data_IF_990771450677
#
_entry.id   IF_990771450677
#
_cell.length_a   1.000
_cell.length_b   1.000
_cell.length_c   1.000
_cell.angle_alpha   90.00
_cell.angle_beta   90.00
_cell.angle_gamma   90.00
#
_symmetry.space_group_name_H-M   'P 1'
#
loop_
_entity.id
_entity.type
_entity.pdbx_description
1 polymer ?
#
# COMPACT_ATOMS: atom_id res chain seq x y z
N UNK A 1 -1.75 -17.06 -8.01
CA UNK A 1 -3.23 -17.19 -7.69
C UNK A 1 -3.58 -18.18 -6.31
N UNK A 2 -4.14 -18.14 -5.31
CA UNK A 2 -3.64 -18.60 -4.04
C UNK A 2 -2.56 -17.75 -3.25
N UNK A 3 -3.30 -17.61 -2.13
CA UNK A 3 -2.18 -17.27 -1.21
C UNK A 3 -1.78 -18.99 -0.45
N UNK A 4 -0.46 -18.98 -0.10
CA UNK A 4 0.17 -19.85 0.87
C UNK A 4 -0.18 -19.22 1.59
N UNK A 5 -0.20 -21.08 2.97
CA UNK A 5 -0.86 -20.93 4.38
C UNK A 5 -0.15 -19.55 5.22
N UNK A 6 1.38 -19.73 5.01
CA UNK A 6 1.71 -18.34 5.57
C UNK A 6 1.52 -17.21 5.31
N UNK A 7 1.31 -17.13 3.83
CA UNK A 7 0.91 -15.63 3.63
C UNK A 7 -0.45 -15.44 4.27
N UNK A 8 -1.47 -15.94 4.26
CA UNK A 8 -2.89 -16.04 5.04
C UNK A 8 -2.95 -15.79 6.45
N UNK A 9 -2.22 -16.35 7.10
CA UNK A 9 -1.94 -16.21 8.44
C UNK A 9 -1.22 -14.96 8.72
N UNK A 10 -0.55 -14.63 8.25
CA UNK A 10 0.01 -13.26 8.38
C UNK A 10 -0.84 -12.39 7.72
N UNK A 11 -1.79 -12.00 6.83
CA UNK A 11 -2.91 -11.49 6.12
C UNK A 11 -3.61 -10.88 7.78
N UNK A 12 -4.43 -12.34 7.85
CA UNK A 12 -5.10 -11.98 9.24
C UNK A 12 -4.82 -11.60 10.22
N UNK A 13 -3.39 -12.16 10.90
CA UNK A 13 -2.94 -11.01 11.85
C UNK A 13 -2.68 -9.65 11.32
N UNK A 14 -2.50 -9.13 10.64
CA UNK A 14 -2.21 -7.92 9.99
C UNK A 14 -4.03 -7.00 10.25
N UNK A 15 -4.55 -7.94 9.61
CA UNK A 15 -6.09 -7.44 9.30
C UNK A 15 -7.02 -7.31 11.24
N UNK A 16 -6.70 -8.04 11.53
CA UNK A 16 -6.95 -8.29 13.35
C UNK A 16 -6.33 -7.10 13.88
N UNK A 17 -4.86 -6.50 13.58
CA UNK A 17 -3.90 -5.58 14.19
C UNK A 17 -4.94 -3.88 13.66
N UNK A 18 -4.82 -4.09 12.53
CA UNK A 18 -5.67 -2.80 11.51
C UNK A 18 -7.13 -2.96 11.74
N UNK A 19 -8.30 -3.28 12.03
CA UNK A 19 -9.45 -3.52 13.10
C UNK A 19 -9.34 -3.17 14.18
N UNK A 20 -8.38 -3.90 15.05
CA UNK A 20 -8.33 -3.26 16.37
C UNK A 20 -8.00 -2.22 16.63
N UNK A 21 -6.46 -1.65 16.09
CA UNK A 21 -5.59 -0.85 16.98
C UNK A 21 -5.55 0.33 16.32
N UNK A 22 -6.00 0.32 14.96
CA UNK A 22 -5.68 1.31 13.92
C UNK A 22 -7.35 2.17 13.24
N UNK A 23 -8.12 1.58 12.73
CA UNK A 23 -9.43 2.06 12.52
C UNK A 23 -9.99 2.74 13.30
N UNK A 24 -9.98 2.76 14.49
CA UNK A 24 -10.84 2.84 15.65
C UNK A 24 -10.36 4.77 16.08
N UNK A 25 -9.01 4.51 15.71
CA UNK A 25 -8.21 6.19 15.91
C UNK A 25 -7.96 6.46 14.53
N UNK A 26 -8.10 6.15 13.44
CA UNK A 26 -8.01 6.87 11.91
C UNK A 26 -8.43 8.30 11.83
N UNK A 27 -9.85 8.56 12.50
CA UNK A 27 -10.36 9.54 12.27
C UNK A 27 -9.69 11.03 13.23
N UNK A 28 -9.53 10.33 14.32
CA UNK A 28 -8.66 11.20 15.61
C UNK A 28 -7.55 11.44 15.35
N UNK A 29 -7.00 10.90 14.74
CA UNK A 29 -5.02 10.79 13.88
C UNK A 29 -5.03 11.69 12.93
N UNK A 30 -6.23 11.52 12.16
CA UNK A 30 -6.01 12.89 11.14
C UNK A 30 -6.48 14.06 11.32
N UNK A 31 -7.61 14.18 12.40
CA UNK A 31 -8.12 15.59 13.00
C UNK A 31 -6.89 15.93 14.29
N UNK A 32 -6.23 15.15 14.39
CA UNK A 32 -5.53 16.19 15.79
C UNK A 32 -3.34 15.64 15.04
N UNK A 33 -3.88 15.62 13.84
CA UNK A 33 -2.45 15.55 13.44
C UNK A 33 -1.34 14.45 13.85
N UNK A 34 -2.14 13.79 14.74
CA UNK A 34 -1.04 12.66 15.58
C UNK A 34 -0.45 11.51 15.12
N UNK A 35 0.54 11.22 15.45
CA UNK A 35 1.93 10.23 15.41
C UNK A 35 1.42 9.25 16.05
N UNK A 36 1.44 8.27 15.79
CA UNK A 36 0.77 6.71 16.54
C UNK A 36 2.10 6.27 16.93
N UNK A 37 3.08 6.76 17.38
CA UNK A 37 4.45 5.76 18.06
C UNK A 37 4.00 4.46 18.45
N UNK A 38 2.83 5.08 19.57
CA UNK A 38 2.35 3.53 20.59
C UNK A 38 2.06 2.62 19.84
N UNK A 39 0.90 2.63 19.17
CA UNK A 39 0.56 2.06 17.96
C UNK A 39 1.42 1.10 16.64
N UNK A 40 2.52 1.83 16.56
CA UNK A 40 3.33 1.80 15.60
C UNK A 40 4.34 0.54 16.34
N UNK A 41 4.73 0.74 17.84
CA UNK A 41 5.62 -0.67 18.56
C UNK A 41 4.87 -1.52 18.67
N UNK A 42 3.97 -1.60 19.14
CA UNK A 42 2.52 -2.39 19.10
C UNK A 42 2.75 -3.36 17.72
N UNK A 43 2.66 -2.92 16.79
CA UNK A 43 2.55 -3.17 15.27
C UNK A 43 4.23 -3.77 15.08
N UNK A 44 5.29 -3.50 15.82
CA UNK A 44 6.43 -3.89 15.78
C UNK A 44 6.67 -5.32 16.44
N UNK A 45 6.14 -5.24 17.65
CA UNK A 45 5.51 -6.80 18.45
C UNK A 45 5.23 -7.46 17.71
N UNK A 46 4.84 -7.78 16.33
CA UNK A 46 4.02 -8.29 15.35
C UNK A 46 5.14 -8.63 14.00
N UNK A 47 6.01 -7.58 14.11
CA UNK A 47 7.25 -8.09 13.29
C UNK A 47 7.28 -7.18 12.26
N UNK A 48 5.94 -6.33 12.41
CA UNK A 48 5.70 -5.04 11.14
C UNK A 48 6.78 -3.85 10.83
N UNK A 49 7.66 -3.79 11.61
CA UNK A 49 8.88 -2.66 11.71
C UNK A 49 9.93 -3.36 10.88
N UNK A 50 10.18 -4.63 10.61
CA UNK A 50 11.30 -4.98 9.69
C UNK A 50 10.61 -6.07 8.82
N UNK A 51 10.03 -6.10 8.11
CA UNK A 51 9.01 -6.78 7.68
C UNK A 51 10.35 -7.77 6.51
N UNK A 52 10.83 -6.98 6.00
CA UNK A 52 12.10 -7.79 4.65
C UNK A 52 13.07 -7.55 4.87
N UNK A 53 13.85 -6.75 6.19
CA UNK A 53 15.25 -7.04 6.40
C UNK A 53 15.57 -8.54 6.90
N UNK A 54 16.84 -8.53 6.62
CA UNK A 54 17.24 -10.18 7.28
C UNK A 54 17.29 -9.98 8.94
N UNK A 55 17.13 -11.85 8.88
CA UNK A 55 16.70 -12.18 10.78
C UNK A 55 18.12 -11.79 11.48
N UNK A 56 19.13 -11.97 11.18
CA UNK A 56 20.37 -11.53 11.77
C UNK A 56 20.54 -10.53 13.14
N UNK A 57 19.79 -9.16 12.60
CA UNK A 57 19.65 -8.08 13.27
C UNK A 57 18.06 -7.75 13.65
N UNK A 58 17.17 -9.20 14.07
CA UNK A 58 15.96 -8.40 14.12
C UNK A 58 14.98 -8.00 13.47
N UNK A 59 15.02 -8.08 11.75
CA UNK A 59 14.38 -8.35 10.49
C UNK A 59 13.18 -9.54 10.55
N UNK A 60 12.49 -9.83 9.99
CA UNK A 60 11.48 -11.14 9.85
C UNK A 60 11.42 -11.85 8.38
N UNK A 61 12.60 -11.20 8.01
CA UNK A 61 13.24 -12.06 6.52
C UNK A 61 11.95 -12.44 5.50
N UNK A 62 10.91 -11.71 5.95
CA UNK A 62 9.41 -11.86 4.99
C UNK A 62 9.53 -11.65 3.05
N UNK A 63 9.18 -12.22 2.34
CA UNK A 63 9.06 -11.74 0.87
C UNK A 63 8.40 -10.58 0.87
N UNK A 64 8.71 -10.09 0.02
CA UNK A 64 7.69 -8.59 -1.09
C UNK A 64 6.14 -8.86 -0.73
N UNK A 65 5.89 -10.24 -1.16
CA UNK A 65 4.28 -10.82 -1.26
C UNK A 65 3.90 -10.46 0.22
N UNK A 66 4.75 -11.05 0.95
CA UNK A 66 4.14 -11.00 2.85
C UNK A 66 3.92 -9.73 2.95
N UNK A 67 4.65 -8.86 2.39
CA UNK A 67 4.93 -7.27 3.25
C UNK A 67 3.83 -6.49 2.30
N UNK A 68 3.71 -6.28 0.77
CA UNK A 68 2.38 -6.20 0.22
C UNK A 68 0.74 -6.91 0.77
N UNK A 69 0.75 -7.83 1.27
CA UNK A 69 -0.31 -8.43 2.14
C UNK A 69 -0.63 -7.98 3.02
N UNK A 70 0.63 -7.60 4.15
CA UNK A 70 0.70 -6.77 5.27
C UNK A 70 -0.20 -5.21 5.20
N UNK A 71 0.62 -4.89 3.92
CA UNK A 71 0.33 -3.05 3.56
C UNK A 71 -1.16 -3.18 3.41
N UNK A 72 -1.62 -4.21 2.62
CA UNK A 72 -3.18 -4.40 1.74
C UNK A 72 -4.16 -4.10 2.89
N UNK A 73 -3.56 -5.23 4.41
CA UNK A 73 -4.74 -4.95 5.37
C UNK A 73 -4.85 -3.64 6.36
N UNK A 74 -3.22 -3.42 6.59
CA UNK A 74 -3.09 -2.33 7.57
C UNK A 74 -3.58 -1.02 7.17
N UNK A 75 -3.67 -0.87 5.83
CA UNK A 75 -4.42 0.22 4.87
C UNK A 75 -5.71 0.33 4.76
N UNK A 76 -6.54 -1.23 5.42
CA UNK A 76 -8.14 -0.86 5.81
C UNK A 76 -7.97 -0.24 6.88
N UNK A 77 -6.77 -0.36 7.97
CA UNK A 77 -7.14 0.59 9.06
C UNK A 77 -7.25 2.02 9.12
N UNK A 78 -5.89 2.57 8.73
CA UNK A 78 -5.11 3.64 8.04
C UNK A 78 -4.48 3.82 7.22
N UNK A 79 -4.60 4.57 6.04
CA UNK A 79 -3.69 4.46 4.91
C UNK A 79 -2.59 5.30 5.08
N UNK A 80 -2.75 5.97 5.55
CA UNK A 80 -1.86 7.15 6.26
C UNK A 80 -0.50 6.65 7.32
N UNK A 81 -1.06 6.18 8.32
CA UNK A 81 -0.30 5.11 9.04
C UNK A 81 0.42 3.98 8.14
N UNK A 82 -0.43 3.42 7.79
CA UNK A 82 0.27 2.17 6.39
C UNK A 82 1.52 2.22 5.80
N UNK A 83 1.53 3.29 5.21
CA UNK A 83 2.28 4.25 4.20
C UNK A 83 3.47 4.96 4.96
N UNK A 84 3.23 5.62 5.55
CA UNK A 84 4.58 5.91 6.57
C UNK A 84 5.42 4.35 7.49
N UNK A 85 4.61 3.54 7.89
CA UNK A 85 5.38 1.74 8.23
C UNK A 85 5.79 1.45 6.89
N UNK A 86 5.52 1.58 5.41
CA UNK A 86 5.82 1.36 4.51
C UNK A 86 7.22 2.20 4.44
N UNK A 87 7.68 3.37 4.42
CA UNK A 87 8.31 3.99 3.74
C UNK A 87 9.69 3.51 5.39
N UNK A 88 9.46 3.08 6.69
CA UNK A 88 9.81 3.40 7.96
C UNK A 88 10.87 2.10 7.03
N UNK A 89 10.24 1.00 6.82
CA UNK A 89 10.75 -0.10 6.21
C UNK A 89 11.72 -0.50 5.14
N UNK A 90 11.68 0.36 4.11
CA UNK A 90 12.02 0.70 3.30
C UNK A 90 13.27 1.46 3.74
N UNK A 91 13.23 2.48 3.97
CA UNK A 91 14.66 3.05 5.41
C UNK A 91 15.48 1.92 5.90
N UNK A 92 15.03 0.87 6.24
CA UNK A 92 15.54 0.34 7.37
C UNK A 92 16.33 -1.33 6.21
N UNK A 93 15.27 -1.40 5.27
CA UNK A 93 16.04 -2.28 4.51
C UNK A 93 17.17 -1.76 3.63
N UNK A 94 17.47 -0.58 3.09
CA UNK A 94 18.39 -0.36 2.55
C UNK A 94 19.29 -0.12 3.36
N UNK A 95 19.42 0.22 4.60
CA UNK A 95 20.41 0.37 5.63
C UNK A 95 20.84 -1.28 5.60
N UNK A 96 19.85 -2.38 6.03
CA UNK A 96 20.02 -3.95 5.98
C UNK A 96 20.43 -4.01 4.78
N UNK A 97 20.99 -3.74 3.71
CA UNK A 97 20.92 -4.44 2.02
C UNK A 97 22.44 -3.74 2.00
N UNK A 98 22.66 -2.06 2.36
CA UNK A 98 24.27 -1.80 1.67
C UNK A 98 24.53 -1.25 2.97
N UNK A 99 24.17 -1.18 4.65
CA UNK A 99 25.07 -0.87 5.35
C UNK A 99 25.89 -1.59 5.78
N UNK A 100 27.06 -1.49 6.32
CA UNK A 100 28.03 -2.00 7.27
C UNK A 100 27.48 -2.62 8.17
N UNK A 101 28.14 -4.10 8.36
CA UNK A 101 27.69 -4.66 9.75
C UNK A 101 27.80 -4.27 11.30
N UNK A 102 28.70 -3.37 11.30
CA UNK A 102 28.17 -2.45 12.15
C UNK A 102 26.81 -1.51 12.25
N UNK A 103 26.82 -0.64 11.57
CA UNK A 103 25.32 0.03 11.21
C UNK A 103 24.41 -0.98 11.45
N UNK A 104 24.10 -2.50 10.26
CA UNK A 104 22.94 -3.20 10.92
C UNK A 104 22.80 -3.22 12.21
N UNK A 105 23.70 -3.68 13.09
CA UNK A 105 23.85 -4.45 14.32
C UNK A 105 23.27 -3.17 15.59
N UNK A 106 23.77 -1.60 14.79
CA UNK A 106 23.32 -0.66 15.57
C UNK A 106 21.99 -0.08 15.55
N UNK A 107 21.58 -0.36 14.34
CA UNK A 107 19.91 0.46 13.62
C UNK A 107 18.86 -0.94 13.49
N UNK A 108 19.37 -1.93 13.28
CA UNK A 108 18.07 -2.74 12.98
C UNK A 108 17.21 -2.63 13.94
N UNK A 109 17.36 -3.45 14.93
CA UNK A 109 17.26 -3.92 16.17
C UNK A 109 16.23 -2.82 16.81
N UNK A 110 16.59 -1.65 16.87
CA UNK A 110 15.36 -0.50 17.46
C UNK A 110 14.72 -0.18 16.50
N UNK A 111 15.33 -0.50 15.06
CA UNK A 111 13.94 -0.13 13.82
C UNK A 111 13.15 -0.73 13.84
N UNK A 112 12.99 -2.45 13.98
CA UNK A 112 12.47 -3.52 13.53
C UNK A 112 11.33 -3.99 14.53
N UNK A 113 11.60 -2.75 15.76
CA UNK A 113 10.77 -2.58 17.23
C UNK A 113 9.55 -1.31 17.19
N UNK A 114 9.75 -0.72 16.04
CA UNK A 114 9.79 1.24 16.43
C UNK A 114 10.11 1.90 17.84
N UNK A 115 10.94 1.12 18.15
CA UNK A 115 12.20 2.16 19.22
C UNK A 115 12.51 3.32 18.64
N UNK A 116 13.03 3.46 17.30
CA UNK A 116 13.73 4.61 16.67
C UNK A 116 12.64 4.27 15.51
N UNK A 117 12.44 5.58 14.50
CA UNK A 117 11.97 5.50 13.56
C UNK A 117 12.69 6.39 12.87
N UNK A 118 12.79 5.90 11.04
CA UNK A 118 13.34 6.02 9.74
C UNK A 118 12.29 6.80 8.92
N UNK A 119 13.38 8.02 8.08
CA UNK A 119 12.51 8.52 7.26
C UNK A 119 13.67 8.64 6.07
N UNK A 120 12.78 8.58 5.16
CA UNK A 120 13.81 8.85 3.64
C UNK A 120 14.00 9.80 3.17
N UNK A 121 15.10 10.25 2.95
CA UNK A 121 15.41 11.81 2.34
C UNK A 121 15.99 11.90 1.45
N UNK A 122 15.14 12.20 -0.03
CA UNK A 122 15.72 12.03 -1.14
C UNK A 122 15.45 13.17 -2.26
N UNK A 123 14.00 13.56 -1.82
CA UNK A 123 13.36 14.95 -2.99
C UNK A 123 14.11 15.77 -2.26
N UNK A 124 15.05 16.45 -3.28
CA UNK A 124 15.43 17.68 -4.07
C UNK A 124 15.05 18.38 -5.25
N UNK A 125 15.21 19.91 -5.49
CA UNK A 125 15.18 20.53 -6.80
C UNK A 125 16.38 19.91 -7.99
N UNK A 126 17.48 19.06 -7.41
CA UNK A 126 18.19 18.77 -8.55
C UNK A 126 19.57 17.75 -8.47
N UNK A 127 19.29 16.38 -7.76
CA UNK A 127 19.84 15.81 -7.55
C UNK A 127 20.06 14.58 -7.97
N UNK A 128 21.48 14.71 -8.97
CA UNK A 128 21.67 13.46 -10.15
C UNK A 128 23.44 13.06 -9.46
N UNK A 129 23.09 11.90 -8.19
CA UNK A 129 24.54 11.20 -7.33
C UNK A 129 24.51 10.26 -7.22
N UNK A 130 25.33 9.26 -6.90
CA UNK A 130 25.35 7.49 -6.65
C UNK A 130 24.64 7.07 -5.99
N UNK A 131 23.92 8.16 -4.87
CA UNK A 131 22.46 7.99 -4.36
C UNK A 131 21.35 7.41 -4.39
N UNK A 132 21.60 7.61 -5.93
CA UNK A 132 20.34 7.37 -7.12
C UNK A 132 19.93 6.21 -7.18
N UNK A 133 21.26 5.43 -7.51
CA UNK A 133 20.67 4.25 -8.06
C UNK A 133 20.22 3.37 -7.19
N UNK A 134 20.78 3.37 -5.51
CA UNK A 134 20.52 2.93 -4.28
C UNK A 134 18.68 3.06 -4.49
N UNK A 135 18.51 4.23 -4.49
CA UNK A 135 17.57 5.13 -4.58
C UNK A 135 16.37 4.18 -5.10
N UNK A 136 17.02 4.24 -6.68
CA UNK A 136 16.09 3.05 -7.37
C UNK A 136 15.82 1.59 -6.77
N UNK A 137 16.73 1.21 -6.78
CA UNK A 137 15.91 -0.33 -5.67
C UNK A 137 14.95 -0.07 -5.32
N UNK A 138 15.52 0.60 -3.99
CA UNK A 138 14.39 0.78 -3.10
C UNK A 138 12.80 1.32 -3.56
N UNK A 139 12.76 2.15 -4.30
CA UNK A 139 11.59 2.65 -5.25
C UNK A 139 10.47 1.31 -5.73
N UNK A 140 11.39 0.24 -6.33
CA UNK A 140 10.49 -0.71 -6.79
C UNK A 140 9.84 -1.68 -5.39
N UNK A 141 10.40 -1.66 -4.66
CA UNK A 141 9.55 -1.90 -3.31
C UNK A 141 8.87 -1.05 -3.13
N UNK A 142 8.91 0.23 -3.03
CA UNK A 142 8.03 1.07 -2.53
C UNK A 142 6.51 1.43 -3.28
N UNK A 143 6.61 1.08 -4.20
CA UNK A 143 5.97 1.13 -5.77
C UNK A 143 4.86 -0.01 -5.25
N UNK A 144 5.56 -1.06 -4.78
CA UNK A 144 4.57 -2.38 -4.86
C UNK A 144 3.85 -2.20 -3.28
N UNK A 145 4.23 -1.44 -2.22
CA UNK A 145 3.73 -1.29 -1.22
C UNK A 145 2.83 0.14 -1.25
N UNK A 146 3.08 0.90 -2.06
CA UNK A 146 2.10 2.30 -1.97
C UNK A 146 1.04 1.74 -2.82
N UNK A 147 1.14 0.67 -3.84
CA UNK A 147 0.10 0.29 -4.44
C UNK A 147 -0.93 -0.28 -3.90
N UNK A 148 -0.02 -1.49 -2.62
CA UNK A 148 -0.78 -2.43 -1.58
C UNK A 148 -1.93 -1.28 -0.85
N UNK A 149 -0.92 -0.02 -0.13
CA UNK A 149 -1.87 0.19 0.36
C UNK A 149 -3.40 1.03 -0.24
N UNK A 150 -3.19 1.13 -1.50
CA UNK A 150 -4.49 1.73 -2.71
C UNK A 150 -5.54 0.95 -2.26
N UNK A 151 -4.94 -0.64 -2.77
CA UNK A 151 -5.55 -1.71 -2.73
C UNK A 151 -6.38 -1.94 -0.96
N UNK A 152 -6.01 -1.83 -0.25
CA UNK A 152 -6.41 -1.59 1.64
C UNK A 152 -7.76 -0.57 1.33
N UNK A 153 -7.13 0.54 0.50
CA UNK A 153 -8.17 1.75 1.16
C UNK A 153 -9.88 1.71 0.13
N UNK A 154 -9.50 0.75 -1.22
CA UNK A 154 -10.59 0.61 -2.27
C UNK A 154 -10.91 -0.75 -1.31
N UNK A 155 -10.33 -1.90 -0.88
CA UNK A 155 -11.06 -2.70 -0.30
C UNK A 155 -11.73 -2.26 0.77
N UNK A 156 -11.69 -1.82 1.21
CA UNK A 156 -13.01 -0.81 2.94
C UNK A 156 -13.57 -0.38 2.23
N UNK A 157 -13.16 0.78 1.19
CA UNK A 157 -14.44 1.77 0.43
C UNK A 157 -15.46 0.77 0.08
N UNK A 158 -14.86 -0.25 -0.83
CA UNK A 158 -16.13 -0.97 -1.40
C UNK A 158 -16.89 -1.76 -0.57
N UNK A 159 -16.32 -2.38 0.77
CA UNK A 159 -16.85 -3.40 1.49
C UNK A 159 -18.22 -2.11 2.40
N UNK A 160 -17.88 -1.46 2.78
CA UNK A 160 -18.04 0.09 2.92
C UNK A 160 -19.39 0.52 2.15
N UNK A 161 -19.54 0.49 1.02
CA UNK A 161 -20.33 0.91 0.10
C UNK A 161 -21.55 -0.53 -0.15
N UNK A 162 -21.13 -1.45 -0.40
CA UNK A 162 -21.81 -2.68 -0.54
C UNK A 162 -22.71 -2.70 1.22
N UNK A 163 -21.75 -2.65 2.59
CA UNK A 163 -22.99 -2.35 3.45
C UNK A 163 -24.00 -1.53 3.42
N UNK A 164 -23.54 -0.02 3.06
CA UNK A 164 -24.63 1.20 3.02
C UNK A 164 -25.76 0.53 1.99
N UNK A 165 -25.02 0.02 0.55
CA UNK A 165 -26.48 -0.07 -0.34
C UNK A 165 -27.56 -0.70 0.24
N UNK A 166 -26.88 -1.91 0.97
CA UNK A 166 -28.05 -3.10 1.34
C UNK A 166 -29.18 -2.52 2.33
N UNK A 167 -28.19 -1.56 3.06
CA UNK A 167 -29.10 -0.83 4.19
C UNK A 167 -30.16 0.46 3.91
N UNK A 168 -29.65 1.43 3.27
CA UNK A 168 -29.90 2.41 3.02
C UNK A 168 -31.09 2.13 1.70
N UNK A 169 -32.50 2.99 1.94
CA UNK A 169 -33.65 2.93 1.34
C UNK A 169 -34.07 4.61 0.64
N UNK A 170 -34.60 4.43 -0.93
CA UNK A 170 -34.60 5.69 -1.31
C UNK A 170 -35.96 5.67 -2.09
N UNK A 171 -36.79 6.30 -2.88
CA UNK A 171 -37.52 5.74 -3.73
C UNK A 171 -38.54 4.29 -3.15
N UNK A 172 -38.74 4.20 -1.64
CA UNK A 172 -39.02 2.77 -2.06
C UNK A 172 -38.34 1.36 -1.29
N UNK A 173 -37.50 1.17 -1.92
CA UNK A 173 -35.92 0.17 -2.09
C UNK A 173 -34.95 0.20 -1.66
N UNK A 174 -33.97 -0.32 -1.87
CA UNK A 174 -33.13 -0.62 -0.93
C UNK A 174 -31.73 0.18 -2.19
N UNK A 175 -31.28 0.77 -2.08
CA UNK A 175 -30.14 1.18 -3.44
C UNK A 175 -29.84 0.22 -3.74
N UNK A 176 -28.92 -1.03 -3.40
CA UNK A 176 -28.64 -1.82 -3.50
C UNK A 176 -29.70 -2.96 -4.90
N UNK A 177 -31.00 -2.35 -5.15
CA UNK A 177 -31.98 -3.11 -5.72
C UNK A 177 -32.04 -1.64 -6.99
N UNK A 178 -31.13 -0.61 -7.21
CA UNK A 178 -31.40 -0.06 -8.48
C UNK A 178 -29.81 -0.52 -9.37
N UNK A 179 -30.12 -0.77 -10.78
CA UNK A 179 -29.12 -1.47 -11.58
C UNK A 179 -27.92 -1.04 -11.76
N UNK A 180 -28.22 0.65 -11.66
CA UNK A 180 -26.49 1.17 -11.79
C UNK A 180 -26.11 0.93 -10.70
N UNK A 181 -26.48 1.09 -9.49
CA UNK A 181 -25.47 0.95 -8.08
C UNK A 181 -24.67 -0.29 -8.42
N UNK A 182 -25.70 -1.67 -8.91
CA UNK A 182 -25.01 -3.22 -9.12
C UNK A 182 -24.04 -3.00 -10.01
N UNK A 183 -24.09 -2.56 -11.19
CA UNK A 183 -23.30 -2.00 -12.43
C UNK A 183 -21.86 -0.98 -11.38
N UNK A 184 -21.86 -0.38 -10.92
CA UNK A 184 -20.81 0.33 -10.01
C UNK A 184 -20.21 -0.59 -9.41
N UNK A 185 -21.23 -1.35 -8.38
CA UNK A 185 -19.82 -2.43 -7.65
C UNK A 185 -19.89 -3.41 -8.40
N UNK A 186 -19.66 -3.82 -9.46
CA UNK A 186 -18.91 -4.76 -10.69
C UNK A 186 -17.87 -4.30 -11.29
N UNK A 187 -18.30 -3.02 -11.74
CA UNK A 187 -16.66 -2.07 -12.27
C UNK A 187 -15.94 -2.16 -11.05
N UNK A 188 -16.24 -1.89 -9.46
CA UNK A 188 -15.68 -1.32 -8.29
C UNK A 188 -14.71 -3.23 -8.15
N UNK A 189 -15.19 -4.14 -8.09
CA UNK A 189 -14.90 -5.37 -7.75
C UNK A 189 -13.81 -5.53 -8.73
N UNK A 190 -14.25 -5.49 -10.11
CA UNK A 190 -13.46 -5.89 -11.28
C UNK A 190 -11.93 -5.08 -11.26
N UNK A 191 -12.27 -3.76 -10.82
CA UNK A 191 -10.91 -2.91 -10.81
C UNK A 191 -10.16 -3.22 -10.04
N UNK A 192 -10.58 -3.60 -8.67
CA UNK A 192 -9.93 -4.14 -7.47
C UNK A 192 -9.02 -5.18 -7.31
N UNK A 193 -10.00 -6.44 -8.50
CA UNK A 193 -9.80 -7.38 -8.12
C UNK A 193 -8.03 -7.44 -9.14
N UNK A 194 -8.84 -6.64 -10.34
CA UNK A 194 -7.34 -6.50 -11.27
C UNK A 194 -6.04 -5.88 -10.78
N UNK A 195 -6.13 -4.88 -10.22
CA UNK A 195 -5.30 -4.26 -9.24
C UNK A 195 -4.18 -5.02 -8.69
N UNK A 196 -5.27 -5.82 -7.47
CA UNK A 196 -4.76 -7.06 -6.89
C UNK A 196 -4.15 -8.35 -7.46
N UNK A 197 -4.27 -8.45 -8.81
CA UNK A 197 -3.15 -9.25 -9.47
C UNK A 197 -2.20 -9.00 -9.78
N UNK A 198 -2.10 -7.74 -10.73
CA UNK A 198 -0.53 -6.97 -11.37
C UNK A 198 0.22 -6.48 -10.09
N UNK A 199 -0.35 -5.95 -9.03
CA UNK A 199 0.68 -5.93 -7.77
C UNK A 199 1.45 -7.21 -7.49
N UNK A 200 0.60 -8.43 -6.96
CA UNK A 200 0.57 -9.72 -6.49
C UNK A 200 1.90 -10.37 -7.14
N UNK A 201 1.81 -10.17 -8.63
CA UNK A 201 2.33 -10.73 -9.73
C UNK A 201 3.93 -9.77 -9.78
N UNK A 202 3.87 -8.70 -9.29
CA UNK A 202 4.86 -7.59 -9.64
C UNK A 202 5.91 -7.84 -8.36
N UNK A 203 5.02 -8.15 -6.93
CA UNK A 203 6.16 -9.03 -5.82
C UNK A 203 6.91 -10.13 -6.19
N UNK A 204 6.01 -10.78 -6.73
CA UNK A 204 6.54 -12.32 -7.21
C UNK A 204 8.20 -12.17 -7.88
N UNK A 205 7.79 -10.96 -8.95
CA UNK A 205 9.21 -10.51 -9.94
C UNK A 205 9.93 -10.29 -9.14
N UNK A 206 9.80 -9.41 -8.03
CA UNK A 206 10.54 -8.52 -7.11
C UNK A 206 11.35 -9.53 -6.16
N UNK A 207 10.77 -10.28 -5.37
CA UNK A 207 11.41 -11.46 -5.12
C UNK A 207 12.46 -12.39 -5.76
N UNK A 208 11.90 -12.90 -6.59
CA UNK A 208 12.99 -13.28 -7.84
C UNK A 208 14.27 -12.65 -8.38
N UNK A 209 14.25 -11.42 -7.99
CA UNK A 209 15.03 -10.96 -8.75
C UNK A 209 15.02 -10.61 -10.47
N UNK A 210 14.34 -10.24 -11.08
CA UNK A 210 13.87 -10.94 -12.30
C UNK A 210 14.09 -9.19 -13.10
N UNK A 211 14.75 -9.46 -14.19
CA UNK A 211 15.16 -8.20 -14.99
C UNK A 211 13.77 -7.63 -14.97
N UNK A 212 12.95 -7.85 -15.18
CA UNK A 212 11.48 -7.37 -15.28
C UNK A 212 10.66 -6.76 -14.62
N UNK A 213 11.24 -7.14 -13.56
CA UNK A 213 10.82 -6.63 -11.86
C UNK A 213 10.81 -4.62 -12.01
N UNK A 214 11.50 -3.87 -12.41
CA UNK A 214 11.55 -2.55 -12.36
C UNK A 214 10.19 -1.99 -13.06
N UNK A 215 9.77 -2.68 -14.44
CA UNK A 215 8.88 -2.50 -15.14
C UNK A 215 7.64 -2.74 -14.63
N UNK A 216 7.55 -3.71 -14.05
CA UNK A 216 6.39 -4.36 -13.53
C UNK A 216 5.64 -3.62 -12.31
N UNK A 217 6.89 -3.45 -11.45
CA UNK A 217 6.72 -2.77 -10.55
C UNK A 217 5.95 -1.66 -10.57
N UNK A 218 6.13 -0.22 -11.94
CA UNK A 218 5.87 0.73 -12.04
C UNK A 218 4.71 0.64 -12.86
N UNK A 219 4.29 -0.84 -13.85
CA UNK A 219 2.82 -0.98 -13.81
C UNK A 219 1.69 -0.95 -12.84
N UNK A 220 2.11 -2.34 -12.36
CA UNK A 220 1.71 -2.43 -10.95
C UNK A 220 1.31 -0.46 -10.14
N UNK A 221 2.08 -0.31 -9.71
CA UNK A 221 1.75 1.33 -9.24
C UNK A 221 0.80 2.15 -9.98
N UNK A 222 1.29 1.71 -10.79
CA UNK A 222 0.71 3.04 -11.89
C UNK A 222 -1.15 2.60 -11.85
N UNK A 223 -1.09 1.22 -12.33
CA UNK A 223 -2.42 0.69 -12.22
C UNK A 223 -3.34 0.54 -11.64
N UNK A 224 -2.60 -0.41 -10.04
CA UNK A 224 -3.24 0.23 -8.92
C UNK A 224 -4.00 1.17 -7.94
N UNK A 225 -2.81 2.75 -8.07
CA UNK A 225 -2.99 3.48 -7.50
C UNK A 225 -4.62 4.31 -8.46
N UNK A 226 -4.45 4.70 -9.63
CA UNK A 226 -5.68 5.08 -10.11
C UNK A 226 -6.71 4.35 -10.20
N UNK A 227 -6.95 2.91 -10.43
CA UNK A 227 -8.18 2.20 -10.06
C UNK A 227 -8.74 2.44 -8.90
N UNK A 228 -7.63 1.97 -8.07
CA UNK A 228 -8.19 2.21 -6.12
C UNK A 228 -8.72 3.43 -5.99
N UNK A 229 -8.45 4.69 -6.87
CA UNK A 229 -8.50 6.26 -6.79
C UNK A 229 -9.82 6.35 -6.97
N UNK A 230 -10.61 5.86 -8.39
CA UNK A 230 -11.89 5.58 -8.69
C UNK A 230 -12.80 4.72 -7.35
N UNK A 231 -12.33 3.68 -7.49
CA UNK A 231 -12.95 2.93 -6.30
C UNK A 231 -12.95 3.40 -5.25
N UNK A 232 -12.51 4.30 -4.62
CA UNK A 232 -12.82 4.99 -3.63
C UNK A 232 -13.64 5.73 -3.59
N UNK A 233 -13.61 6.86 -5.08
CA UNK A 233 -14.18 8.11 -5.14
C UNK A 233 -15.60 7.39 -5.49
N UNK A 234 -15.98 6.30 -6.50
CA UNK A 234 -17.22 5.80 -6.36
C UNK A 234 -17.71 5.36 -5.51
N UNK A 235 -16.98 4.93 -4.20
CA UNK A 235 -17.55 4.25 -3.24
C UNK A 235 -18.19 5.55 -2.41
N UNK A 236 -17.17 6.85 -2.12
CA UNK A 236 -17.87 8.34 -1.37
C UNK A 236 -18.94 8.93 -2.24
N UNK A 237 -19.61 8.28 -3.56
CA UNK A 237 -20.59 9.13 -4.18
C UNK A 237 -21.72 8.02 -3.56
N UNK A 238 -21.47 6.60 -3.48
CA UNK A 238 -22.53 6.02 -3.61
C UNK A 238 -22.83 6.04 -1.59
N UNK A 239 -22.25 6.67 -1.37
CA UNK A 239 -22.89 7.19 0.03
C UNK A 239 -23.58 8.70 0.10
N UNK A 240 -23.33 9.29 -0.97
CA UNK A 240 -24.29 10.71 -1.22
C UNK A 240 -23.22 12.07 -0.47
N UNK A 241 -24.07 13.00 0.39
CA UNK A 241 -23.78 14.20 1.26
C UNK A 241 -23.17 13.50 2.43
N UNK A 242 -23.16 12.34 2.74
CA UNK A 242 -22.71 11.08 4.02
C UNK A 242 -21.37 10.93 3.84
N UNK A 243 -20.70 10.40 2.63
CA UNK A 243 -19.82 10.21 2.32
C UNK A 243 -18.28 11.48 2.02
N UNK A 244 -18.98 12.64 2.30
CA UNK A 244 -18.32 13.94 2.48
C UNK A 244 -18.25 14.28 4.12
N UNK A 245 -19.07 13.92 4.98
CA UNK A 245 -18.44 14.01 6.46
C UNK A 245 -17.01 13.16 6.94
N UNK A 246 -16.61 14.29 7.78
CA UNK A 246 -15.39 13.36 8.54
C UNK A 246 -16.03 12.01 9.70
N UNK A 247 -17.46 12.13 9.53
CA UNK A 247 -18.06 11.05 10.40
C UNK A 247 -18.12 9.71 9.42
N UNK A 248 -17.76 9.84 8.35
CA UNK A 248 -17.75 8.46 7.63
C UNK A 248 -16.33 8.34 7.08
N UNK A 249 -15.50 7.11 6.86
CA UNK A 249 -14.34 7.54 7.03
C UNK A 249 -14.04 7.29 5.26
N UNK A 250 -14.89 7.10 4.49
CA UNK A 250 -14.80 7.40 2.79
C UNK A 250 -13.82 8.56 2.54
N UNK A 251 -13.90 9.63 3.17
CA UNK A 251 -12.91 10.97 3.03
C UNK A 251 -12.08 10.33 3.24
N UNK A 252 -11.59 10.35 3.70
CA UNK A 252 -10.33 9.94 4.92
C UNK A 252 -9.56 9.07 3.43
N UNK A 253 -10.48 8.12 2.84
CA UNK A 253 -9.64 6.96 2.31
C UNK A 253 -9.30 7.96 0.79
N UNK A 254 -10.07 8.57 0.30
CA UNK A 254 -9.88 9.60 -0.90
C UNK A 254 -8.98 10.20 -0.58
N UNK A 255 -8.58 11.33 0.41
CA UNK A 255 -7.57 12.04 0.88
C UNK A 255 -6.25 11.00 0.63
N UNK A 256 -5.92 10.61 1.30
CA UNK A 256 -4.97 9.83 1.17
C UNK A 256 -4.38 9.03 0.24
N UNK A 257 -5.20 8.61 -0.50
CA UNK A 257 -4.92 7.48 -1.61
C UNK A 257 -4.41 8.36 -3.18
N UNK A 258 -5.40 9.87 -2.85
CA UNK A 258 -4.93 10.82 -3.90
C UNK A 258 -3.53 10.94 -3.56
N UNK A 259 -2.32 10.80 -3.07
CA UNK A 259 -1.12 11.60 -2.71
C UNK A 259 -0.55 10.20 -3.69
N UNK A 260 -1.10 9.33 -3.64
CA UNK A 260 0.04 7.62 -4.09
C UNK A 260 0.02 7.64 -5.36
N UNK A 261 -0.50 8.51 -6.35
CA UNK A 261 -0.71 8.56 -7.47
C UNK A 261 0.29 9.74 -7.90
N UNK A 262 1.09 10.36 -6.66
CA UNK A 262 2.00 11.35 -6.67
C UNK A 262 3.18 10.45 -6.40
N UNK A 263 3.49 10.05 -5.20
CA UNK A 263 5.04 9.65 -4.58
C UNK A 263 5.15 8.37 -4.97
N UNK A 264 6.41 8.16 -4.65
CA UNK A 264 6.99 6.40 -5.44
C UNK A 264 7.27 6.77 -7.08
N UNK A 265 7.60 8.26 -7.48
CA UNK A 265 7.32 8.79 -8.81
C UNK A 265 6.10 8.87 -8.98
N UNK A 266 5.56 9.88 -9.90
CA UNK A 266 4.07 10.03 -10.44
C UNK A 266 4.03 9.28 -11.32
N UNK A 267 2.33 8.90 -11.33
CA UNK A 267 2.37 8.12 -12.28
C UNK A 267 2.53 8.47 -13.91
N UNK A 268 3.02 9.89 -13.80
CA UNK A 268 3.69 10.28 -14.88
C UNK A 268 4.94 9.91 -15.57
N UNK A 269 5.53 9.58 -14.64
CA UNK A 269 6.66 9.23 -14.76
C UNK A 269 6.98 8.19 -14.93
N UNK A 270 5.69 7.11 -14.25
CA UNK A 270 5.52 5.81 -14.06
C UNK A 270 5.24 5.36 -15.78
N UNK A 271 4.41 6.26 -16.54
CA UNK A 271 4.20 5.71 -17.88
C UNK A 271 5.38 6.31 -18.89
N UNK A 272 6.43 7.15 -18.16
CA UNK A 272 7.46 7.56 -18.80
C UNK A 272 8.74 6.06 -19.03
N UNK A 273 8.16 5.47 -17.82
CA UNK A 273 9.29 4.17 -17.49
C UNK A 273 8.76 2.99 -18.25
N UNK A 274 7.93 2.95 -17.98
CA UNK A 274 7.04 1.73 -19.25
C UNK A 274 7.07 1.82 -20.17
N UNK A 275 6.93 3.25 -20.93
CA UNK A 275 6.70 3.63 -22.15
C UNK A 275 8.75 3.13 -22.87
N UNK A 276 9.51 3.54 -22.37
CA UNK A 276 10.66 3.46 -22.28
C UNK A 276 11.19 2.40 -22.57
N UNK A 277 10.74 1.78 -21.20
CA UNK A 277 11.27 0.03 -20.99
C UNK A 277 10.86 -0.71 -22.43
N UNK A 278 9.44 -0.49 -22.83
CA UNK A 278 8.49 -1.05 -24.09
C UNK A 278 9.81 -0.78 -25.13
N UNK A 279 9.75 0.46 -25.76
CA UNK A 279 10.94 0.58 -26.38
C UNK A 279 11.73 0.29 -26.78
N UNK A 280 13.01 0.08 -25.89
CA UNK A 280 14.00 -0.32 -25.64
C UNK A 280 14.10 -2.16 -26.31
N UNK A 281 13.00 -3.20 -26.19
CA UNK A 281 12.61 -4.67 -26.75
C UNK A 281 12.02 -4.24 -27.97
N UNK A 282 12.63 -5.46 -28.60
CA UNK A 282 11.62 -5.83 -30.06
C UNK A 282 10.38 -6.01 -30.16
N UNK A 283 9.98 -6.93 -28.87
CA UNK A 283 8.37 -7.27 -28.12
C UNK A 283 8.15 -7.25 -26.88
N UNK A 284 6.76 -6.55 -26.43
CA UNK A 284 6.45 -7.12 -25.38
C UNK A 284 5.91 -8.55 -24.81
N UNK A 285 6.60 -8.78 -23.75
CA UNK A 285 6.44 -9.89 -23.55
C UNK A 285 7.33 -11.02 -23.86
N UNK A 286 8.24 -10.85 -24.62
CA UNK A 286 9.70 -12.02 -24.47
C UNK A 286 9.84 -11.71 -22.72
N UNK A 287 9.19 -12.59 -22.48
CA UNK A 287 9.06 -12.73 -20.99
C UNK A 287 9.92 -14.22 -20.66
#
# INVERSE_FOLDING_TARGET
>A
MGLDADVVEVQKMANDFARKEMYPNMAKWDKEEHFPVDVMRRAGELGFGAIYCKEDYGGCGLSRLHAAVIYEQLAIGCVSTAAYMSIHNMAAWMLDTWGSEALREKHIPPLATFEHLASYCLTEPNSDNYGFNMAMEGLNGGRVNIASCSLGAAQQCLDLAIAHLKVRKQFGKRLADFQWNQFKLAEMATKLHTSRLIVRDATHHLDAHSIHAPSLCAMAKLHATENCSQVVNQALQMFGGYGFLKDYPLQQYLRDIRVHEILEGTNEIMRLMIGRDLLSNETYGSM
#
